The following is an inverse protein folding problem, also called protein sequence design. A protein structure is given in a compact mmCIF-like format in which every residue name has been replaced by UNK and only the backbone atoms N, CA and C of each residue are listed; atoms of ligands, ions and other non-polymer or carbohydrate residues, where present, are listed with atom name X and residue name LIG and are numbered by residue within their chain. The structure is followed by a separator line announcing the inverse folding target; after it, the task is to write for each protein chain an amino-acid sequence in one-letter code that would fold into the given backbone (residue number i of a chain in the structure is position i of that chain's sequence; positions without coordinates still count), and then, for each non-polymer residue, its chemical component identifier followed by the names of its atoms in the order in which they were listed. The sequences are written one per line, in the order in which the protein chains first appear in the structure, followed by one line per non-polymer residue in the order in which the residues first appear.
data_IF_463424607849
#
_entry.id   IF_463424607849
#
_cell.length_a   1.000
_cell.length_b   1.000
_cell.length_c   1.000
_cell.angle_alpha   90.00
_cell.angle_beta   90.00
_cell.angle_gamma   90.00
#
_symmetry.space_group_name_H-M   'P 1'
#
loop_
_entity.id
_entity.type
_entity.pdbx_description
1 polymer ?
#
# COMPACT_ATOMS: atom_id res chain seq x y z
N UNK A 1 -36.75 20.11 -23.50
CA UNK A 1 -36.32 18.88 -22.94
C UNK A 1 -35.90 19.09 -21.77
N UNK A 2 -36.60 18.37 -20.71
CA UNK A 2 -36.21 18.60 -18.98
C UNK A 2 -35.35 17.25 -18.99
N UNK A 3 -34.10 18.13 -19.09
CA UNK A 3 -32.83 17.70 -18.54
C UNK A 3 -33.21 17.70 -16.96
N UNK A 4 -33.19 16.04 -16.57
CA UNK A 4 -33.07 15.94 -15.14
C UNK A 4 -31.61 15.52 -14.82
N UNK A 5 -31.67 16.18 -14.06
CA UNK A 5 -29.98 15.61 -13.56
C UNK A 5 -29.54 14.62 -12.31
N UNK A 6 -29.05 13.97 -13.02
CA UNK A 6 -28.87 12.18 -12.77
C UNK A 6 -29.15 13.07 -10.48
N UNK A 7 -29.72 12.46 -9.71
CA UNK A 7 -29.78 12.99 -7.93
C UNK A 7 -28.42 12.58 -8.32
N UNK A 8 -27.45 13.20 -7.03
CA UNK A 8 -26.32 13.24 -6.36
C UNK A 8 -25.95 11.96 -5.49
N UNK A 9 -25.45 10.89 -6.67
CA UNK A 9 -25.75 9.43 -6.17
C UNK A 9 -25.00 9.58 -4.81
N UNK A 10 -24.99 9.43 -3.48
CA UNK A 10 -24.06 9.50 -2.02
C UNK A 10 -23.17 8.48 -2.18
N UNK A 11 -22.31 8.46 -2.87
CA UNK A 11 -21.57 7.20 -2.60
C UNK A 11 -20.95 6.70 -1.32
N UNK A 12 -20.66 5.57 -0.98
CA UNK A 12 -20.10 5.14 0.22
C UNK A 12 -19.12 5.90 0.72
N UNK A 13 -19.03 6.13 1.94
CA UNK A 13 -17.62 6.51 2.68
C UNK A 13 -16.84 5.72 2.54
N UNK A 14 -15.66 5.96 2.17
CA UNK A 14 -14.39 4.46 2.36
C UNK A 14 -13.15 5.54 3.49
N UNK A 15 -12.96 4.42 4.14
CA UNK A 15 -11.59 5.31 5.20
C UNK A 15 -10.30 3.76 4.51
N UNK A 16 -8.80 4.45 4.65
CA UNK A 16 -7.77 3.41 4.80
C UNK A 16 -8.22 2.38 6.00
N UNK A 17 -7.93 1.39 5.65
CA UNK A 17 -7.82 -0.27 6.64
C UNK A 17 -7.18 -0.01 7.66
N UNK A 18 -6.06 0.47 7.74
CA UNK A 18 -4.60 0.61 8.28
C UNK A 18 -4.54 1.68 9.03
N UNK A 19 -4.79 2.88 8.73
CA UNK A 19 -4.95 4.70 9.21
C UNK A 19 -5.75 5.52 9.17
N UNK A 20 -6.98 4.72 8.94
CA UNK A 20 -8.56 4.98 8.96
C UNK A 20 -8.51 6.62 8.54
N UNK A 21 -7.81 7.47 7.87
CA UNK A 21 -7.73 8.47 6.90
C UNK A 21 -8.72 8.35 5.52
N UNK A 22 -9.63 9.14 5.53
CA UNK A 22 -10.92 9.09 4.54
C UNK A 22 -10.45 8.99 3.50
N UNK A 23 -10.94 8.12 2.46
CA UNK A 23 -10.36 7.78 1.00
C UNK A 23 -11.33 8.84 0.36
N UNK A 24 -11.12 9.16 -0.72
CA UNK A 24 -11.48 10.18 -1.73
C UNK A 24 -12.04 9.17 -3.10
N UNK A 25 -13.43 9.12 -3.26
CA UNK A 25 -13.39 8.26 -4.42
C UNK A 25 -12.65 8.85 -6.03
N UNK A 26 -12.32 10.23 -6.17
CA UNK A 26 -11.69 10.85 -7.26
C UNK A 26 -10.50 10.74 -7.36
N UNK A 27 -9.99 10.05 -5.69
CA UNK A 27 -8.17 9.91 -5.67
C UNK A 27 -8.33 8.31 -6.15
N UNK A 28 -9.26 7.49 -5.61
CA UNK A 28 -9.51 5.89 -6.09
C UNK A 28 -9.47 5.94 -7.46
N UNK A 29 -10.32 6.29 -8.26
CA UNK A 29 -10.54 6.29 -9.80
C UNK A 29 -9.34 6.87 -10.49
N UNK A 30 -9.05 7.83 -10.09
CA UNK A 30 -7.81 8.44 -10.50
C UNK A 30 -6.55 7.10 -10.69
N UNK A 31 -6.02 6.51 -9.60
CA UNK A 31 -5.29 5.96 -8.96
C UNK A 31 -5.08 4.17 -9.94
N UNK A 32 -6.38 4.21 -9.78
CA UNK A 32 -6.88 2.72 -10.55
C UNK A 32 -7.37 3.31 -12.15
N UNK A 33 -7.12 3.91 -12.58
CA UNK A 33 -7.58 4.49 -14.00
C UNK A 33 -7.40 3.64 -15.42
N UNK A 34 -6.58 2.26 -14.97
CA UNK A 34 -6.32 1.36 -15.89
C UNK A 34 -7.97 -0.12 -15.99
N UNK A 35 -8.78 0.49 -14.76
CA UNK A 35 -10.02 -0.53 -14.39
C UNK A 35 -10.91 0.79 -14.96
N UNK A 36 -11.83 -0.31 -15.69
CA UNK A 36 -13.40 0.57 -15.97
C UNK A 36 -13.96 1.44 -15.09
N UNK A 37 -14.45 2.92 -15.66
CA UNK A 37 -15.62 3.66 -14.14
C UNK A 37 -16.56 2.67 -13.77
N UNK A 38 -17.10 1.45 -14.69
CA UNK A 38 -18.28 0.99 -14.23
C UNK A 38 -18.18 0.02 -12.90
N UNK A 39 -16.82 -0.89 -13.26
CA UNK A 39 -15.99 -1.95 -12.52
C UNK A 39 -15.64 -1.11 -10.81
N UNK A 40 -15.04 0.19 -11.28
CA UNK A 40 -14.24 0.93 -9.85
C UNK A 40 -15.49 1.25 -8.93
N UNK A 41 -16.61 1.90 -9.66
CA UNK A 41 -17.86 1.98 -8.85
C UNK A 41 -18.25 0.86 -8.12
N UNK A 42 -18.27 -0.48 -8.81
CA UNK A 42 -18.59 -1.53 -8.18
C UNK A 42 -17.96 -2.31 -7.06
N UNK A 43 -16.19 -2.09 -7.41
CA UNK A 43 -15.39 -2.17 -6.37
C UNK A 43 -15.55 -1.31 -5.56
N UNK A 44 -15.58 -0.36 -5.30
CA UNK A 44 -16.12 0.81 -4.08
C UNK A 44 -17.33 0.79 -3.20
N UNK A 45 -18.52 0.33 -3.63
CA UNK A 45 -19.81 -0.17 -3.34
C UNK A 45 -19.46 -1.51 -2.66
N UNK A 46 -18.75 -2.22 -2.90
CA UNK A 46 -18.57 -3.98 -2.24
C UNK A 46 -18.08 -3.52 -0.71
N UNK A 47 -19.08 -4.01 0.08
CA UNK A 47 -18.63 -3.74 2.12
C UNK A 47 -17.88 -4.78 1.94
N UNK A 48 -17.36 -6.01 1.45
CA UNK A 48 -15.99 -6.42 1.89
C UNK A 48 -14.80 -6.35 1.85
N UNK A 49 -14.45 -5.37 0.31
CA UNK A 49 -13.31 -4.67 0.40
C UNK A 49 -13.00 -4.11 1.15
N UNK A 50 -11.71 -4.25 1.29
CA UNK A 50 -10.94 -3.65 2.94
C UNK A 50 -9.91 -2.29 1.35
N UNK A 51 -9.90 -1.30 2.09
CA UNK A 51 -9.23 0.03 0.95
C UNK A 51 -7.96 0.13 1.83
N UNK A 52 -6.91 0.81 1.25
CA UNK A 52 -6.12 1.44 1.76
C UNK A 52 -5.69 2.80 1.07
N UNK A 53 -5.41 3.40 1.61
CA UNK A 53 -4.66 5.10 1.02
C UNK A 53 -3.23 5.16 0.60
N UNK A 54 -3.27 5.61 -0.38
CA UNK A 54 -2.03 5.57 -0.97
C UNK A 54 -0.59 5.30 -0.76
N UNK A 55 -0.43 5.94 0.72
CA UNK A 55 0.88 5.82 1.68
C UNK A 55 0.57 4.23 1.89
N UNK A 56 -0.32 3.96 2.44
CA UNK A 56 0.13 2.65 3.18
C UNK A 56 -0.06 1.64 2.12
N UNK A 57 -0.87 2.04 0.92
CA UNK A 57 -0.87 0.78 -0.15
C UNK A 57 0.51 0.81 -0.58
N UNK A 58 1.81 1.78 -0.83
CA UNK A 58 2.90 2.05 -1.74
C UNK A 58 3.80 1.32 0.17
N UNK A 59 3.53 1.47 0.71
CA UNK A 59 4.37 1.16 1.93
C UNK A 59 3.92 -0.69 1.99
N UNK A 60 2.87 -1.46 1.84
CA UNK A 60 2.69 -2.33 1.88
C UNK A 60 3.28 -3.34 0.41
N UNK A 61 3.21 -2.63 -0.89
CA UNK A 61 3.79 -3.23 -1.62
C UNK A 61 5.24 -3.12 -1.73
N UNK A 62 5.87 -2.20 -0.98
CA UNK A 62 7.58 -1.82 -0.57
C UNK A 62 7.77 -3.33 0.25
N UNK A 63 7.02 -3.24 1.02
CA UNK A 63 7.34 -4.55 1.99
C UNK A 63 7.04 -5.59 1.60
N UNK A 64 6.44 -5.80 0.95
CA UNK A 64 6.11 -7.46 -0.15
C UNK A 64 6.85 -7.48 -0.69
N UNK A 65 8.14 -6.71 -1.95
CA UNK A 65 9.02 -6.77 -2.19
C UNK A 65 10.35 -7.09 -1.90
N UNK A 66 10.41 -6.33 -0.08
CA UNK A 66 11.16 -6.07 0.13
C UNK A 66 11.53 -7.67 0.92
N UNK A 67 10.35 -8.55 1.24
CA UNK A 67 10.33 -9.96 1.65
C UNK A 67 10.76 -10.84 0.63
N UNK A 68 10.21 -10.50 -0.94
CA UNK A 68 10.74 -11.39 -1.91
C UNK A 68 12.30 -11.34 -2.10
N UNK A 69 12.80 -9.95 -2.11
CA UNK A 69 14.23 -9.96 -2.52
C UNK A 69 15.26 -10.77 -1.22
N UNK A 70 14.87 -10.55 -0.06
CA UNK A 70 15.14 -11.17 1.41
C UNK A 70 15.23 -13.20 1.09
N UNK A 71 14.34 -13.51 0.12
CA UNK A 71 14.13 -14.65 -0.30
C UNK A 71 15.28 -15.35 -1.19
N UNK A 72 15.74 -14.35 -2.19
CA UNK A 72 16.44 -14.73 -3.02
C UNK A 72 18.21 -14.03 -2.26
N UNK A 73 17.88 -13.65 -1.44
CA UNK A 73 19.52 -13.89 -0.59
C UNK A 73 20.04 -15.30 -0.76
N UNK A 74 21.29 -15.67 -1.00
CA UNK A 74 21.37 -16.62 -0.86
C UNK A 74 21.72 -17.12 0.56
N UNK A 75 21.55 -18.62 0.92
CA UNK A 75 21.41 -19.05 2.37
C UNK A 75 23.63 -18.94 2.89
N UNK A 76 24.34 -18.96 1.90
CA UNK A 76 25.65 -18.75 2.21
C UNK A 76 25.96 -17.26 2.14
N UNK A 77 25.34 -15.95 1.66
CA UNK A 77 25.66 -14.69 2.20
C UNK A 77 25.01 -14.27 3.78
N UNK A 78 23.90 -14.56 3.98
CA UNK A 78 23.05 -14.66 5.48
C UNK A 78 24.28 -15.11 6.40
N UNK A 79 24.99 -16.62 6.24
CA UNK A 79 25.83 -16.53 6.59
C UNK A 79 27.21 -15.98 7.22
N UNK A 80 27.62 -15.55 6.40
CA UNK A 80 28.70 -14.08 5.37
C UNK A 80 28.56 -13.08 6.65
N UNK A 81 27.23 -12.97 6.54
CA UNK A 81 26.83 -11.59 7.26
C UNK A 81 26.44 -12.19 8.46
N UNK A 82 26.20 -13.47 9.64
CA UNK A 82 26.48 -13.57 10.84
C UNK A 82 27.61 -14.07 10.86
N UNK A 83 28.72 -14.28 10.48
CA UNK A 83 30.22 -14.51 10.99
C UNK A 83 30.20 -12.50 11.06
N UNK A 84 30.16 -11.87 10.28
CA UNK A 84 30.37 -10.19 10.70
C UNK A 84 29.99 -9.91 11.98
N UNK A 85 28.41 -9.94 12.01
CA UNK A 85 27.69 -9.81 13.41
C UNK A 85 28.66 -10.26 14.44
N UNK A 86 28.80 -11.48 14.24
CA UNK A 86 29.44 -12.43 15.94
C UNK A 86 30.90 -11.48 15.94
N UNK A 87 31.36 -11.07 15.04
CA UNK A 87 33.15 -10.94 15.22
C UNK A 87 33.17 -9.29 15.41
N UNK A 88 32.18 -8.59 15.35
CA UNK A 88 32.28 -7.21 15.88
C UNK A 88 31.14 -6.92 16.59
N UNK A 89 30.12 -7.74 16.61
CA UNK A 89 28.99 -7.37 17.91
C UNK A 89 28.57 -6.32 17.28
N UNK A 90 27.94 -6.30 15.84
CA UNK A 90 27.44 -5.04 15.47
C UNK A 90 26.14 -6.07 14.67
N UNK A 91 24.69 -5.40 14.27
CA UNK A 91 23.41 -5.90 13.98
C UNK A 91 23.93 -5.25 12.39
N UNK A 92 23.55 -5.91 11.58
CA UNK A 92 24.26 -5.24 10.14
C UNK A 92 22.57 -5.16 9.43
N UNK A 93 21.97 -4.17 9.28
CA UNK A 93 20.96 -4.01 8.47
C UNK A 93 20.82 -4.69 6.78
N UNK A 94 20.55 -6.08 6.81
CA UNK A 94 20.24 -6.34 5.28
C UNK A 94 19.76 -5.77 4.48
N UNK A 95 18.75 -5.18 4.78
CA UNK A 95 17.85 -3.70 4.07
C UNK A 95 18.10 -2.84 4.83
N UNK A 96 17.74 -1.86 3.75
CA UNK A 96 18.05 -0.06 4.21
C UNK A 96 16.38 -0.02 4.93
N UNK A 97 16.38 0.12 5.86
CA UNK A 97 14.91 0.65 6.31
C UNK A 97 15.14 1.92 6.45
N UNK A 98 14.28 2.48 5.31
CA UNK A 98 14.23 4.08 4.66
C UNK A 98 13.22 4.22 5.92
N UNK A 99 12.88 4.61 7.23
CA UNK A 99 12.63 5.14 7.87
C UNK A 99 12.09 6.58 7.48
N UNK A 100 11.14 6.69 6.32
CA UNK A 100 10.71 8.12 6.40
C UNK A 100 10.09 8.65 8.18
N UNK A 101 11.18 10.13 8.52
CA UNK A 101 10.47 10.72 9.54
C UNK A 101 9.13 11.48 9.34
N UNK A 102 8.40 11.09 8.90
CA UNK A 102 6.82 11.38 8.92
C UNK A 102 6.56 12.70 10.29
N UNK A 103 7.04 14.15 9.84
CA UNK A 103 6.82 15.36 10.68
C UNK A 103 5.98 15.87 10.25
N UNK A 104 4.63 15.79 11.14
CA UNK A 104 3.73 17.29 10.24
C UNK A 104 2.29 16.14 9.84
#
# INVERSE_FOLDING_TARGET
MNYKFPARQEFKARRCFQCHKKIDLAEFMVRNKTISKERLIELWENDTLEYYCCLCYDTLVRNQELKEKIKEINVEELEVIRIIERRYNIKIPVVSEIKYNTIG
#
